data_IF_303324691935
#
_entry.id   IF_303324691935
#
_cell.length_a   1.000
_cell.length_b   1.000
_cell.length_c   1.000
_cell.angle_alpha   90.00
_cell.angle_beta   90.00
_cell.angle_gamma   90.00
#
_symmetry.space_group_name_H-M   'P 1'
#
loop_
_entity.id
_entity.type
_entity.pdbx_description
1 polymer ?
#
# COMPACT_ATOMS: atom_id res chain seq x y z
N UNK A 1 -75.60 -4.16 -7.74
CA UNK A 1 -75.88 -4.89 -8.87
C UNK A 1 -75.23 -5.02 -9.69
N UNK A 2 -74.22 -5.76 -10.57
CA UNK A 2 -73.45 -5.60 -11.91
C UNK A 2 -72.15 -5.60 -11.21
N UNK A 3 -71.08 -5.86 -11.02
CA UNK A 3 -70.22 -6.92 -11.88
C UNK A 3 -69.91 -6.66 -13.04
N UNK A 4 -68.63 -6.65 -13.67
CA UNK A 4 -67.68 -6.94 -14.37
C UNK A 4 -66.03 -7.05 -14.57
N UNK A 5 -65.59 -8.24 -14.11
CA UNK A 5 -64.33 -8.06 -14.64
C UNK A 5 -63.86 -7.85 -15.93
N UNK A 6 -62.40 -7.81 -15.67
CA UNK A 6 -61.88 -8.37 -17.16
C UNK A 6 -59.97 -7.93 -17.31
N UNK A 7 -59.77 -9.31 -16.89
CA UNK A 7 -57.63 -8.86 -16.74
C UNK A 7 -57.22 -8.48 -17.99
N UNK A 8 -55.81 -8.23 -17.31
CA UNK A 8 -54.92 -8.09 -18.81
C UNK A 8 -53.75 -8.58 -18.43
N UNK A 9 -53.41 -9.97 -19.46
CA UNK A 9 -52.53 -10.04 -20.51
C UNK A 9 -51.25 -10.01 -20.05
N UNK A 10 -50.55 -11.08 -19.36
CA UNK A 10 -49.34 -11.72 -19.58
C UNK A 10 -47.92 -10.81 -20.27
N UNK A 11 -47.23 -10.70 -19.94
CA UNK A 11 -45.36 -10.65 -20.19
C UNK A 11 -44.76 -11.49 -19.66
N UNK A 12 -44.40 -12.61 -20.63
CA UNK A 12 -43.24 -13.21 -20.59
C UNK A 12 -41.98 -12.25 -20.72
N UNK A 13 -40.76 -12.33 -19.81
CA UNK A 13 -39.50 -12.19 -20.41
C UNK A 13 -38.74 -12.63 -19.41
N UNK A 14 -37.93 -14.17 -19.20
CA UNK A 14 -36.68 -14.18 -20.12
C UNK A 14 -35.87 -14.40 -19.03
N UNK A 15 -35.52 -15.62 -18.22
CA UNK A 15 -35.02 -16.00 -17.19
C UNK A 15 -34.04 -16.96 -17.80
N UNK A 16 -32.42 -17.20 -18.46
CA UNK A 16 -31.94 -18.24 -18.76
C UNK A 16 -30.74 -18.45 -17.38
N UNK A 17 -31.13 -19.48 -16.76
CA UNK A 17 -30.80 -20.81 -17.01
C UNK A 17 -29.15 -21.24 -17.91
N UNK A 18 -28.37 -21.11 -16.73
CA UNK A 18 -27.29 -21.71 -16.88
C UNK A 18 -26.24 -22.81 -15.39
N UNK A 19 -27.16 -22.92 -15.28
CA UNK A 19 -26.73 -24.67 -14.42
C UNK A 19 -26.56 -25.19 -15.60
N UNK A 20 -25.67 -25.79 -15.52
CA UNK A 20 -25.40 -27.25 -16.28
C UNK A 20 -24.39 -27.17 -17.47
N UNK A 21 -22.96 -26.66 -17.35
CA UNK A 21 -22.25 -27.28 -18.41
C UNK A 21 -21.04 -27.53 -17.82
N UNK A 22 -20.75 -28.74 -17.23
CA UNK A 22 -19.76 -30.07 -17.32
C UNK A 22 -18.62 -29.46 -17.89
N UNK A 23 -18.01 -29.73 -16.78
CA UNK A 23 -16.59 -31.05 -16.52
C UNK A 23 -16.24 -31.04 -17.74
N UNK A 24 -14.83 -30.55 -18.25
CA UNK A 24 -13.88 -30.80 -18.60
C UNK A 24 -12.78 -29.84 -18.47
N UNK A 25 -11.63 -30.60 -17.76
CA UNK A 25 -10.30 -30.74 -18.26
C UNK A 25 -9.53 -29.47 -18.15
N UNK A 26 -8.74 -28.86 -17.21
CA UNK A 26 -7.56 -28.23 -17.11
C UNK A 26 -6.93 -28.90 -15.90
N UNK A 27 -5.82 -30.04 -15.88
CA UNK A 27 -4.83 -29.83 -14.55
C UNK A 27 -3.64 -29.04 -15.49
N UNK A 28 -3.47 -27.90 -14.81
CA UNK A 28 -2.06 -27.30 -14.43
C UNK A 28 -1.18 -28.34 -13.83
N UNK A 29 -0.25 -29.00 -14.18
CA UNK A 29 0.92 -29.69 -13.02
C UNK A 29 1.69 -28.07 -12.90
N UNK A 30 1.58 -28.41 -11.64
CA UNK A 30 2.64 -27.39 -10.35
C UNK A 30 3.84 -27.97 -10.63
N UNK A 31 4.63 -27.05 -11.48
CA UNK A 31 6.20 -27.72 -11.41
C UNK A 31 6.79 -27.46 -10.22
N UNK A 32 7.48 -27.94 -9.38
CA UNK A 32 7.97 -27.50 -7.95
C UNK A 32 9.61 -27.19 -8.52
N UNK A 33 10.34 -25.84 -9.09
CA UNK A 33 11.75 -25.98 -8.77
C UNK A 33 12.62 -25.80 -7.80
N UNK A 34 12.86 -26.61 -7.03
CA UNK A 34 13.50 -27.25 -6.07
C UNK A 34 15.01 -26.08 -6.47
N UNK A 35 14.97 -25.11 -6.32
CA UNK A 35 16.70 -24.64 -5.98
C UNK A 35 17.39 -25.56 -4.72
N UNK A 36 18.10 -26.32 -5.74
CA UNK A 36 19.16 -27.22 -4.62
C UNK A 36 20.55 -26.22 -4.74
N UNK A 37 20.91 -25.81 -3.61
CA UNK A 37 22.39 -25.16 -3.20
C UNK A 37 23.44 -26.51 -3.40
N UNK A 38 24.04 -26.10 -4.78
CA UNK A 38 24.94 -26.55 -4.82
C UNK A 38 26.29 -26.62 -4.47
N UNK A 39 27.08 -27.35 -3.29
CA UNK A 39 28.41 -27.22 -2.15
C UNK A 39 29.04 -27.49 -3.04
N UNK A 40 29.93 -26.04 -3.44
CA UNK A 40 31.70 -26.46 -3.74
C UNK A 40 32.28 -26.98 -2.61
N UNK A 41 33.11 -28.31 -2.20
CA UNK A 41 33.54 -28.51 -1.91
C UNK A 41 35.24 -28.37 -2.71
N UNK A 42 35.77 -27.37 -2.56
CA UNK A 42 37.16 -27.43 -2.35
C UNK A 42 38.01 -28.43 -1.59
N UNK A 43 38.85 -28.92 -2.47
CA UNK A 43 39.96 -30.15 -2.19
C UNK A 43 40.70 -29.48 -0.87
N UNK A 44 40.99 -30.39 0.25
CA UNK A 44 42.20 -30.47 0.96
C UNK A 44 43.62 -29.84 1.35
N UNK A 45 44.22 -29.15 1.67
CA UNK A 45 46.00 -29.39 1.34
C UNK A 45 46.24 -29.16 2.67
N UNK A 46 46.95 -30.56 3.18
CA UNK A 46 47.18 -30.71 4.56
C UNK A 46 48.67 -30.21 4.82
N UNK A 47 48.44 -29.50 6.24
CA UNK A 47 48.91 -29.09 7.37
C UNK A 47 50.51 -28.39 7.69
N UNK A 48 51.59 -28.11 8.45
CA UNK A 48 50.11 -27.94 10.27
C UNK A 48 50.94 -26.83 11.12
N UNK A 49 50.18 -26.32 12.00
CA UNK A 49 51.08 -25.89 13.16
C UNK A 49 49.98 -24.78 13.61
N UNK A 50 49.93 -25.12 14.90
CA UNK A 50 49.10 -24.70 16.16
C UNK A 50 49.23 -23.44 16.43
N UNK A 51 48.52 -22.64 16.66
CA UNK A 51 48.50 -21.46 17.78
C UNK A 51 46.59 -21.18 18.19
N UNK A 52 46.60 -21.03 19.71
CA UNK A 52 45.62 -20.99 20.26
C UNK A 52 45.04 -19.29 19.65
N UNK A 53 43.86 -19.14 18.62
CA UNK A 53 43.20 -17.54 18.24
C UNK A 53 41.75 -17.82 19.48
N UNK A 54 42.70 -16.96 20.27
CA UNK A 54 41.19 -16.12 21.61
C UNK A 54 40.23 -16.63 20.82
N UNK A 55 39.36 -16.45 21.41
CA UNK A 55 38.05 -16.31 20.83
C UNK A 55 37.96 -14.82 20.01
N UNK A 56 37.25 -14.74 18.84
CA UNK A 56 36.63 -14.12 18.26
C UNK A 56 35.17 -13.79 18.69
N UNK A 57 34.97 -12.62 19.38
CA UNK A 57 33.65 -12.09 19.86
C UNK A 57 32.58 -11.93 18.77
N UNK A 58 31.71 -13.01 18.63
CA UNK A 58 30.53 -12.64 17.54
C UNK A 58 30.39 -11.08 17.68
N UNK A 59 30.67 -10.54 17.23
CA UNK A 59 29.90 -9.13 16.17
C UNK A 59 28.11 -9.06 16.19
N UNK A 60 27.50 -8.96 17.16
CA UNK A 60 26.04 -9.03 16.72
C UNK A 60 26.24 -7.70 16.16
N UNK A 61 25.66 -7.38 15.15
CA UNK A 61 25.50 -6.43 13.84
C UNK A 61 23.87 -6.00 15.07
N UNK A 62 23.90 -5.09 15.47
CA UNK A 62 22.92 -4.21 16.45
C UNK A 62 22.26 -3.69 15.04
N UNK A 63 21.28 -3.35 14.62
CA UNK A 63 21.04 -2.65 13.38
C UNK A 63 20.96 -1.62 13.72
N UNK A 64 21.23 -0.19 14.01
CA UNK A 64 21.31 1.05 13.82
C UNK A 64 19.90 1.40 13.26
N UNK A 65 18.95 2.14 14.05
CA UNK A 65 18.09 2.45 13.34
C UNK A 65 18.41 3.91 13.29
N UNK A 66 18.36 4.52 12.51
CA UNK A 66 18.34 5.93 12.54
C UNK A 66 17.00 6.61 12.83
N UNK A 67 16.66 7.49 14.18
CA UNK A 67 15.14 7.23 14.37
C UNK A 67 15.22 9.38 13.85
N UNK A 68 15.08 9.59 13.08
CA UNK A 68 14.31 10.75 12.73
C UNK A 68 13.49 11.56 13.39
N UNK A 69 13.44 12.44 14.26
CA UNK A 69 12.83 12.46 15.38
C UNK A 69 11.68 14.05 14.94
N UNK A 70 11.21 13.46 13.61
CA UNK A 70 9.93 14.54 13.27
C UNK A 70 9.14 14.76 14.79
N UNK A 71 8.73 15.98 14.66
CA UNK A 71 8.07 16.62 15.53
C UNK A 71 6.60 16.95 15.05
N UNK A 72 5.79 15.82 15.39
CA UNK A 72 4.05 15.80 15.11
C UNK A 72 3.68 17.59 16.17
N UNK A 73 3.14 18.13 15.75
CA UNK A 73 2.52 19.18 16.28
C UNK A 73 1.25 18.71 17.56
N UNK A 74 2.13 19.52 18.92
CA UNK A 74 1.50 18.85 19.96
C UNK A 74 0.14 18.83 20.37
N UNK A 75 -0.66 19.75 19.01
CA UNK A 75 -1.97 19.26 19.24
C UNK A 75 -2.60 18.11 18.44
N UNK A 76 -1.78 17.30 18.21
CA UNK A 76 -2.55 15.90 17.70
C UNK A 76 -3.18 15.11 18.74
N UNK A 77 -3.90 14.56 18.67
CA UNK A 77 -4.36 13.42 19.41
C UNK A 77 -4.45 12.41 19.08
N UNK A 78 -3.69 12.47 17.96
CA UNK A 78 -3.79 10.15 17.87
C UNK A 78 -2.49 10.65 16.74
N UNK A 79 -1.95 9.29 16.83
CA UNK A 79 -0.48 9.04 15.97
C UNK A 79 -1.14 9.22 14.25
N UNK A 80 0.33 9.90 13.27
CA UNK A 80 -0.19 9.68 12.31
C UNK A 80 0.88 8.21 11.91
N UNK A 81 0.42 8.04 10.39
CA UNK A 81 1.13 6.52 10.20
C UNK A 81 1.77 7.08 8.92
N UNK A 82 2.72 7.21 7.87
CA UNK A 82 3.35 7.64 6.85
C UNK A 82 3.92 6.30 5.91
N UNK A 83 3.30 6.13 4.83
CA UNK A 83 3.87 4.78 3.90
C UNK A 83 4.19 5.62 2.65
N UNK A 84 4.81 5.09 2.12
CA UNK A 84 5.17 5.81 0.60
C UNK A 84 5.98 4.06 -0.34
N UNK A 85 5.40 4.11 -1.26
CA UNK A 85 5.95 2.85 -2.18
C UNK A 85 7.40 3.11 -2.06
N UNK A 86 8.01 4.29 -2.80
CA UNK A 86 9.08 4.59 -3.75
C UNK A 86 10.22 5.20 -2.92
N UNK A 87 9.80 6.24 -2.28
CA UNK A 87 10.50 7.41 -1.20
C UNK A 87 9.98 8.49 -0.48
N UNK A 88 10.31 8.99 0.61
CA UNK A 88 9.77 9.93 1.32
C UNK A 88 11.01 10.88 1.52
N UNK A 89 10.64 12.06 1.30
CA UNK A 89 11.34 13.38 1.30
C UNK A 89 11.01 14.27 2.50
N UNK A 90 11.94 14.71 3.49
CA UNK A 90 11.74 15.80 4.32
C UNK A 90 12.47 17.13 3.78
N UNK A 91 12.16 18.17 4.05
CA UNK A 91 12.54 19.22 3.22
C UNK A 91 12.33 19.98 5.10
N UNK A 92 13.46 19.91 5.36
CA UNK A 92 14.10 20.66 7.20
C UNK A 92 13.49 22.12 6.95
N UNK A 93 14.09 22.55 6.08
CA UNK A 93 13.69 24.62 6.17
C UNK A 93 12.45 24.54 5.86
N UNK A 94 11.64 24.06 4.95
CA UNK A 94 10.23 24.29 4.99
C UNK A 94 9.51 23.95 5.90
N UNK A 95 9.72 22.21 6.66
CA UNK A 95 9.10 21.86 7.38
C UNK A 95 7.97 20.82 6.29
N UNK A 96 8.09 20.61 5.18
CA UNK A 96 7.66 19.78 4.43
C UNK A 96 7.85 18.44 3.92
N UNK A 97 7.01 17.37 4.00
CA UNK A 97 7.33 16.10 3.79
C UNK A 97 6.62 15.67 2.32
N UNK A 98 7.20 15.10 1.72
CA UNK A 98 6.46 14.10 0.65
C UNK A 98 6.89 12.67 0.66
N UNK A 99 5.62 12.37 0.08
CA UNK A 99 5.64 10.86 0.11
C UNK A 99 5.52 10.39 -1.57
N UNK A 100 5.90 10.00 -2.23
CA UNK A 100 6.25 9.51 -3.45
C UNK A 100 5.86 8.20 -3.59
N UNK A 101 5.21 7.13 -4.85
CA UNK A 101 4.65 5.94 -5.12
C UNK A 101 3.52 5.54 -5.97
N UNK A 102 3.30 4.95 -6.36
CA UNK A 102 2.03 4.71 -6.94
C UNK A 102 0.71 4.85 -5.70
N UNK A 103 1.19 4.30 -4.77
CA UNK A 103 -0.27 4.26 -3.26
C UNK A 103 0.91 4.73 -2.43
N UNK A 104 0.88 5.63 -2.18
CA UNK A 104 1.39 6.61 -1.22
C UNK A 104 -0.19 6.59 0.23
N UNK A 105 0.28 6.54 1.05
CA UNK A 105 -0.38 6.50 2.25
C UNK A 105 -0.45 7.35 3.44
N UNK A 106 -1.40 8.24 3.62
CA UNK A 106 -1.34 8.50 5.19
C UNK A 106 -2.94 8.72 6.14
N UNK A 107 -2.41 7.59 6.96
CA UNK A 107 -3.41 7.88 8.35
C UNK A 107 -3.20 8.33 9.03
N UNK A 108 -4.27 8.95 9.31
CA UNK A 108 -4.53 10.02 11.11
C UNK A 108 -6.02 9.31 11.81
N UNK A 109 -6.09 8.55 12.86
CA UNK A 109 -7.14 8.48 13.79
C UNK A 109 -8.36 7.39 12.52
N UNK A 110 -9.35 7.68 12.03
CA UNK A 110 -10.52 7.05 11.20
C UNK A 110 -10.41 7.61 9.60
N UNK A 111 -9.48 8.51 9.10
CA UNK A 111 -9.04 9.08 8.19
C UNK A 111 -7.72 8.41 7.33
N UNK A 112 -8.20 7.96 5.92
CA UNK A 112 -7.09 7.78 5.16
C UNK A 112 -7.27 7.84 4.05
N UNK A 113 -5.50 8.81 3.82
CA UNK A 113 -5.58 9.39 2.62
C UNK A 113 -4.50 8.74 1.52
N UNK A 114 -4.89 8.19 0.22
CA UNK A 114 -3.82 8.07 -0.88
C UNK A 114 -4.11 8.33 -1.91
N UNK A 115 -2.59 8.21 -2.62
CA UNK A 115 -2.49 9.17 -4.23
C UNK A 115 -1.01 8.55 -4.36
N UNK A 116 -1.05 8.68 -5.70
CA UNK A 116 0.90 8.88 -6.09
C UNK A 116 1.39 9.93 -5.14
N UNK A 117 1.27 11.12 -5.38
CA UNK A 117 2.03 11.94 -4.33
C UNK A 117 1.24 12.79 -3.41
N UNK A 118 1.75 12.84 -2.35
CA UNK A 118 1.30 13.52 -1.31
C UNK A 118 2.76 14.53 -0.33
N UNK A 119 1.90 16.11 -0.17
CA UNK A 119 2.67 16.51 0.01
C UNK A 119 1.73 17.11 1.91
N UNK A 120 2.68 17.34 2.97
CA UNK A 120 2.59 17.39 4.08
C UNK A 120 2.90 18.62 4.23
N UNK A 121 2.67 19.74 4.93
CA UNK A 121 3.24 20.58 5.29
C UNK A 121 3.15 21.12 6.69
N UNK A 122 4.58 20.79 7.53
CA UNK A 122 3.73 20.35 9.07
C UNK A 122 3.51 21.86 9.25
N UNK A 123 3.71 23.40 8.92
CA UNK A 123 3.75 24.51 9.67
C UNK A 123 2.33 24.95 9.44
N UNK A 124 1.31 24.05 8.82
CA UNK A 124 0.01 24.57 8.28
C UNK A 124 -0.90 23.48 8.55
N UNK A 125 -0.27 22.57 8.92
CA UNK A 125 -0.95 21.02 9.59
C UNK A 125 -1.59 20.30 8.07
N UNK A 126 -1.40 21.12 6.70
CA UNK A 126 -1.95 20.68 6.16
C UNK A 126 -1.41 19.61 4.94
N UNK A 127 -2.02 18.50 4.99
CA UNK A 127 -2.24 17.20 3.88
C UNK A 127 -2.51 17.78 2.18
N UNK A 128 -1.75 17.69 1.33
CA UNK A 128 -2.24 17.98 -0.10
C UNK A 128 -2.22 16.54 -0.65
N UNK A 129 -3.01 15.85 -1.34
CA UNK A 129 -2.85 14.41 -2.48
C UNK A 129 -3.31 15.31 -3.99
N UNK A 130 -2.53 14.71 -4.84
CA UNK A 130 -2.17 14.89 -6.03
C UNK A 130 -2.22 13.90 -6.83
N UNK A 131 -2.91 13.42 -8.03
CA UNK A 131 -3.09 12.56 -9.17
C UNK A 131 -1.31 12.92 -9.89
N UNK A 132 -0.92 12.10 -10.27
CA UNK A 132 0.25 11.63 -11.28
C UNK A 132 0.08 11.06 -12.53
N UNK A 133 0.63 11.44 -13.70
CA UNK A 133 0.66 10.96 -14.65
C UNK A 133 1.95 10.46 -15.57
N UNK A 134 1.69 9.61 -16.29
CA UNK A 134 2.97 8.79 -16.97
C UNK A 134 3.50 9.65 -17.66
N UNK A 135 4.57 9.05 -18.59
CA UNK A 135 5.00 9.55 -19.17
C UNK A 135 4.38 9.62 -20.43
N UNK A 136 3.49 9.10 -21.11
CA UNK A 136 2.14 9.10 -21.98
C UNK A 136 1.23 9.82 -21.82
N UNK A 137 0.82 10.72 -20.57
CA UNK A 137 -0.28 11.17 -20.12
C UNK A 137 -1.13 10.52 -18.71
N UNK A 138 -0.92 9.55 -19.49
CA UNK A 138 -1.96 8.65 -18.52
C UNK A 138 -1.86 9.01 -16.77
N UNK A 139 -3.14 8.97 -16.46
CA UNK A 139 -3.49 8.90 -14.53
C UNK A 139 -3.28 7.55 -14.25
N UNK A 140 -1.74 7.44 -13.53
CA UNK A 140 -1.05 6.80 -12.99
C UNK A 140 -2.59 6.08 -11.82
N UNK A 141 -2.87 7.05 -10.66
CA UNK A 141 -4.00 6.84 -10.08
C UNK A 141 -4.59 8.33 -9.55
N UNK A 142 -5.91 8.27 -9.10
CA UNK A 142 -6.46 8.99 -8.50
C UNK A 142 -6.15 9.51 -7.16
N UNK A 143 -6.45 10.37 -6.23
CA UNK A 143 -6.34 10.37 -4.89
C UNK A 143 -7.50 10.24 -4.16
N UNK A 144 -7.40 9.27 -3.31
CA UNK A 144 -8.98 8.58 -2.53
C UNK A 144 -8.53 9.42 -0.77
N UNK A 145 -10.13 9.94 -0.91
CA UNK A 145 -10.31 9.95 0.75
C UNK A 145 -10.72 8.87 1.41
N UNK A 146 -10.32 7.99 2.42
CA UNK A 146 -11.49 7.36 3.04
C UNK A 146 -11.87 7.80 4.73
N UNK A 147 -13.27 7.78 4.77
CA UNK A 147 -13.32 8.26 6.68
C UNK A 147 -14.90 7.29 6.96
N UNK A 148 -14.35 6.49 7.24
CA UNK A 148 -15.40 5.68 7.63
C UNK A 148 -16.27 5.15 6.59
N UNK A 149 -17.44 5.20 6.38
CA UNK A 149 -18.27 4.92 4.92
C UNK A 149 -18.36 5.84 3.85
N UNK A 150 -17.66 7.07 4.60
CA UNK A 150 -17.56 8.12 3.08
C UNK A 150 -16.05 7.32 2.48
N UNK A 151 -16.39 8.07 0.86
CA UNK A 151 -15.10 7.67 0.48
C UNK A 151 -15.26 8.97 -0.90
N UNK A 152 -14.13 9.09 -1.13
CA UNK A 152 -14.10 10.51 -2.04
C UNK A 152 -13.03 10.30 -3.09
N UNK A 153 -13.06 10.97 -4.29
CA UNK A 153 -11.52 10.95 -5.45
C UNK A 153 -12.20 12.25 -6.01
N UNK A 154 -10.68 11.92 -6.38
CA UNK A 154 -10.67 13.87 -6.52
C UNK A 154 -9.42 14.05 -7.49
N UNK A 155 -8.96 14.99 -8.37
CA UNK A 155 -8.03 15.19 -9.05
C UNK A 155 -6.53 16.03 -8.07
N UNK A 156 -7.36 16.32 -6.74
CA UNK A 156 -6.46 17.34 -5.92
C UNK A 156 -7.52 17.06 -4.63
N UNK A 157 -6.70 16.27 -3.53
CA UNK A 157 -7.60 16.52 -2.10
C UNK A 157 -6.71 17.43 -0.98
N UNK A 158 -6.80 18.13 -0.53
CA UNK A 158 -6.38 18.60 0.42
C UNK A 158 -7.10 18.82 1.71
N UNK A 159 -6.74 18.24 2.89
CA UNK A 159 -7.12 18.52 4.37
C UNK A 159 -6.22 18.64 5.27
N UNK A 160 -6.64 19.46 6.06
CA UNK A 160 -6.02 20.44 7.44
C UNK A 160 -6.25 18.78 8.95
N UNK A 161 -5.13 18.48 9.14
CA UNK A 161 -5.34 17.35 9.93
C UNK A 161 -5.70 18.01 11.73
N UNK A 162 -5.31 19.11 11.61
CA UNK A 162 -5.73 19.83 12.73
C UNK A 162 -7.25 20.23 13.28
N UNK A 163 -7.77 20.52 11.70
CA UNK A 163 -8.94 20.80 11.96
C UNK A 163 -10.38 20.16 11.64
N UNK A 164 -9.58 19.03 10.44
CA UNK A 164 -10.69 17.82 10.33
C UNK A 164 -11.04 18.74 8.84
N UNK A 165 -10.69 19.50 8.12
CA UNK A 165 -11.30 20.38 7.15
C UNK A 165 -10.90 20.07 5.75
#
# INVERSE_FOLDING_TARGET
MKHADKGNVKKHFGWPCYVLFVLLTFLISSADAQVTPRSQNLPDSTGPRLMPVTSRADTTVVPVIDTFNIKSTDDLTAPVFYHADDSMVLEVPTKKMYLYGKDSKITYSDNELTAPLIEYDQSSDLVTATLTRDSAGKVIKLPEFNQGEFKSQSDTIRFNMKTGK
#
